data_IF_611323486215
#
_entry.id   IF_611323486215
#
_cell.length_a   1.000
_cell.length_b   1.000
_cell.length_c   1.000
_cell.angle_alpha   90.00
_cell.angle_beta   90.00
_cell.angle_gamma   90.00
#
_symmetry.space_group_name_H-M   'P 1'
#
loop_
_entity.id
_entity.type
_entity.pdbx_description
1 polymer ?
#
# COMPACT_ATOMS: atom_id res chain seq x y z
N UNK A 1 -39.48 3.86 8.02
CA UNK A 1 -37.99 3.18 7.51
C UNK A 1 -36.88 3.93 8.57
N UNK A 2 -36.25 3.20 8.70
CA UNK A 2 -34.81 3.42 9.75
C UNK A 2 -33.88 3.55 8.97
N UNK A 3 -33.35 4.50 9.34
CA UNK A 3 -31.99 5.25 9.28
C UNK A 3 -30.91 4.86 8.78
N UNK A 4 -29.71 4.79 8.13
CA UNK A 4 -28.33 4.46 8.04
C UNK A 4 -27.53 5.40 7.02
N UNK A 5 -26.39 4.64 7.20
CA UNK A 5 -25.49 5.48 6.80
C UNK A 5 -24.55 4.72 6.22
N UNK A 6 -24.79 4.85 4.55
CA UNK A 6 -23.66 4.23 3.95
C UNK A 6 -21.88 4.22 3.62
N UNK A 7 -20.90 3.38 4.15
CA UNK A 7 -19.70 3.45 3.55
C UNK A 7 -19.34 2.79 2.17
N UNK A 8 -18.42 3.42 1.77
CA UNK A 8 -17.52 2.73 0.41
C UNK A 8 -16.19 3.00 0.11
N UNK A 9 -15.87 2.29 -0.11
CA UNK A 9 -14.06 2.11 -0.72
C UNK A 9 -13.40 2.04 -1.71
N UNK A 10 -12.38 3.02 -2.44
CA UNK A 10 -11.91 2.89 -3.34
C UNK A 10 -10.56 2.93 -3.77
N UNK A 11 -9.69 2.27 -4.36
CA UNK A 11 -8.09 2.49 -4.50
C UNK A 11 -8.45 3.06 -5.06
N UNK A 12 -6.86 4.17 -5.33
CA UNK A 12 -6.89 4.80 -6.75
C UNK A 12 -6.45 4.20 -7.46
N UNK A 13 -5.39 3.58 -7.38
CA UNK A 13 -4.19 2.55 -8.55
C UNK A 13 -5.96 1.85 -9.26
N UNK A 14 -6.80 1.62 -8.73
CA UNK A 14 -8.37 0.85 -10.22
C UNK A 14 -8.87 1.90 -10.56
N UNK A 15 -8.86 3.07 -10.41
CA UNK A 15 -9.76 4.01 -10.78
C UNK A 15 -9.59 4.22 -12.09
N UNK A 16 -8.15 3.74 -13.44
CA UNK A 16 -8.21 4.23 -14.14
C UNK A 16 -8.84 2.61 -15.67
N UNK A 17 -9.27 1.34 -14.50
CA UNK A 17 -9.70 0.45 -15.93
C UNK A 17 -11.27 0.35 -15.48
N UNK A 18 -12.27 0.76 -14.92
CA UNK A 18 -13.49 0.22 -15.09
C UNK A 18 -14.56 1.03 -14.02
N UNK A 19 -14.53 1.68 -13.44
CA UNK A 19 -15.84 2.37 -12.48
C UNK A 19 -16.20 1.41 -12.21
N UNK A 20 -16.69 -0.10 -12.22
CA UNK A 20 -17.14 -1.13 -12.03
C UNK A 20 -17.63 -1.42 -10.11
N UNK A 21 -16.00 -1.12 -10.06
CA UNK A 21 -16.23 -1.40 -7.83
C UNK A 21 -16.74 -0.26 -7.62
N UNK A 22 -16.75 0.74 -7.46
CA UNK A 22 -17.57 1.98 -6.78
C UNK A 22 -19.35 1.20 -6.76
N UNK A 23 -19.66 1.06 -8.24
CA UNK A 23 -21.05 0.73 -8.93
C UNK A 23 -21.70 0.23 -7.94
N UNK A 24 -20.62 -0.82 -7.93
CA UNK A 24 -21.31 -2.16 -7.66
C UNK A 24 -21.54 -2.41 -6.07
N UNK A 25 -21.06 -1.63 -5.58
CA UNK A 25 -21.40 -1.34 -3.98
C UNK A 25 -22.43 -0.54 -4.10
N UNK A 26 -22.30 0.71 -4.47
CA UNK A 26 -23.58 1.52 -4.41
C UNK A 26 -24.76 0.75 -4.48
N UNK A 27 -25.07 0.06 -5.48
CA UNK A 27 -26.04 -1.00 -6.37
C UNK A 27 -26.37 -1.74 -5.27
N UNK A 28 -25.16 -2.40 -4.69
CA UNK A 28 -25.26 -3.57 -3.63
C UNK A 28 -26.11 -2.95 -2.52
N UNK A 29 -25.61 -1.83 -2.13
CA UNK A 29 -26.24 -1.02 -0.94
C UNK A 29 -27.77 -0.28 -1.12
N UNK A 30 -28.15 0.18 -1.95
CA UNK A 30 -29.15 0.56 -2.57
C UNK A 30 -30.19 -0.34 -2.56
N UNK A 31 -29.88 -1.56 -3.03
CA UNK A 31 -30.69 -3.07 -3.12
C UNK A 31 -31.12 -3.59 -2.04
N UNK A 32 -29.93 -3.57 -0.96
CA UNK A 32 -29.85 -4.08 0.45
C UNK A 32 -30.90 -2.82 1.50
N UNK A 33 -31.15 -1.64 1.33
CA UNK A 33 -31.72 -0.76 1.95
C UNK A 33 -33.33 -0.77 1.20
N UNK A 34 -33.27 -0.65 0.20
CA UNK A 34 -34.79 -1.10 0.03
C UNK A 34 -35.14 -2.52 0.73
N UNK A 35 -35.01 -3.62 0.32
CA UNK A 35 -34.77 -4.63 0.80
C UNK A 35 -35.55 -4.94 2.39
N UNK A 36 -34.58 -4.30 3.51
CA UNK A 36 -34.67 -4.29 4.29
C UNK A 36 -35.29 -2.99 5.20
N UNK A 37 -35.76 -2.03 4.33
CA UNK A 37 -36.52 -0.74 4.52
C UNK A 37 -35.45 0.06 5.58
N UNK A 38 -34.34 0.60 4.70
CA UNK A 38 -33.39 1.38 5.26
C UNK A 38 -33.09 2.45 4.59
N UNK A 39 -33.46 3.71 4.91
CA UNK A 39 -33.11 4.79 3.98
C UNK A 39 -31.57 5.37 4.27
N UNK A 40 -30.67 5.63 3.37
CA UNK A 40 -29.77 5.74 3.65
C UNK A 40 -29.08 7.50 3.69
N UNK A 41 -29.31 7.98 4.58
CA UNK A 41 -29.54 9.32 4.95
C UNK A 41 -28.17 10.40 4.13
N UNK A 42 -26.94 9.71 4.28
CA UNK A 42 -25.90 10.14 4.48
C UNK A 42 -24.53 8.60 3.13
N UNK A 43 -23.88 8.98 2.43
CA UNK A 43 -22.94 8.09 1.86
C UNK A 43 -21.48 8.82 2.31
N UNK A 44 -20.63 7.65 3.25
CA UNK A 44 -19.24 8.25 3.09
C UNK A 44 -18.42 7.22 2.07
N UNK A 45 -17.83 8.29 1.41
CA UNK A 45 -16.53 7.65 0.29
C UNK A 45 -15.39 7.49 0.81
N UNK A 46 -14.66 6.23 1.16
CA UNK A 46 -12.91 6.35 1.96
C UNK A 46 -12.01 6.28 -0.04
N UNK A 47 -11.49 7.01 0.06
CA UNK A 47 -10.36 7.39 -1.33
C UNK A 47 -9.15 6.82 -0.73
N UNK A 48 -8.41 5.25 -0.91
CA UNK A 48 -7.08 5.06 -0.33
C UNK A 48 -6.32 5.32 -1.72
N UNK A 49 -4.98 6.08 -1.09
CA UNK A 49 -4.03 6.03 -2.27
C UNK A 49 -2.66 5.25 -1.57
N UNK A 50 -2.64 3.80 -2.34
CA UNK A 50 -1.47 2.89 -2.01
C UNK A 50 -1.99 1.97 -0.95
N UNK A 51 -0.64 1.33 -1.37
CA UNK A 51 -1.26 -0.03 0.06
C UNK A 51 0.01 0.31 1.60
N UNK A 52 -0.55 0.49 2.75
CA UNK A 52 -0.60 0.55 3.71
C UNK A 52 -1.59 0.32 4.59
N UNK A 53 -0.85 -0.28 5.88
CA UNK A 53 -1.78 -1.20 7.12
C UNK A 53 -2.39 -0.39 8.08
N UNK A 54 -2.00 1.03 8.41
CA UNK A 54 -2.90 1.78 9.46
C UNK A 54 -4.08 2.45 8.92
N UNK A 55 -5.25 1.65 10.00
CA UNK A 55 -6.11 1.79 9.54
C UNK A 55 -7.22 2.91 9.75
N UNK A 56 -7.14 3.86 10.76
CA UNK A 56 -7.89 4.95 11.63
C UNK A 56 -7.58 6.37 11.38
N UNK A 57 -5.84 6.56 11.05
CA UNK A 57 -5.37 8.02 10.87
C UNK A 57 -5.42 8.23 9.13
N UNK A 58 -5.61 6.89 8.33
CA UNK A 58 -5.47 7.36 6.66
C UNK A 58 -7.44 7.50 6.56
N UNK A 59 -8.09 7.30 7.81
CA UNK A 59 -9.44 6.91 6.96
C UNK A 59 -10.55 8.11 7.66
N UNK A 60 -10.38 9.66 7.02
CA UNK A 60 -10.84 10.51 7.60
C UNK A 60 -12.74 10.46 6.80
N UNK A 61 -12.91 9.36 6.53
CA UNK A 61 -14.41 9.35 5.67
C UNK A 61 -14.84 8.09 6.53
N UNK A 62 -14.05 7.18 7.11
CA UNK A 62 -14.88 6.70 7.96
C UNK A 62 -14.71 7.06 9.57
N UNK A 63 -14.00 7.82 9.97
CA UNK A 63 -14.23 8.75 11.23
C UNK A 63 -15.41 9.38 10.96
N UNK A 64 -15.55 10.26 9.68
CA UNK A 64 -16.75 11.06 9.94
C UNK A 64 -18.24 10.06 9.99
N UNK A 65 -18.20 9.33 8.93
CA UNK A 65 -19.32 8.13 9.37
C UNK A 65 -19.13 7.42 10.36
N UNK A 66 -18.88 7.32 11.29
CA UNK A 66 -18.77 6.92 13.01
C UNK A 66 -19.51 7.84 13.61
N UNK A 67 -19.06 9.13 13.35
CA UNK A 67 -19.20 10.65 14.03
C UNK A 67 -20.67 10.63 14.37
N UNK A 68 -20.72 10.53 12.65
CA UNK A 68 -22.60 11.05 11.77
C UNK A 68 -23.73 9.80 12.66
N UNK A 69 -23.02 8.74 12.59
CA UNK A 69 -23.92 7.69 13.00
C UNK A 69 -23.82 7.64 14.38
N UNK A 70 -23.05 8.19 15.19
CA UNK A 70 -23.25 7.81 16.64
C UNK A 70 -24.33 9.07 16.26
N UNK A 71 -24.68 10.50 15.69
CA UNK A 71 -25.20 11.24 16.45
C UNK A 71 -26.74 11.05 15.93
N UNK A 72 -26.77 10.59 14.50
CA UNK A 72 -28.32 9.87 14.01
C UNK A 72 -28.86 8.33 14.72
N UNK A 73 -27.95 8.21 16.21
CA UNK A 73 -28.62 6.96 16.37
C UNK A 73 -28.47 5.45 15.44
N UNK A 74 -27.78 5.81 13.93
CA UNK A 74 -28.22 4.48 12.80
C UNK A 74 -26.69 3.94 13.04
N UNK A 75 -27.16 2.64 12.35
CA UNK A 75 -26.17 1.95 11.30
C UNK A 75 -25.18 2.55 10.83
N UNK A 76 -24.01 2.21 10.63
CA UNK A 76 -23.11 1.98 8.96
C UNK A 76 -23.51 0.92 8.47
N UNK A 77 -24.05 0.99 7.12
CA UNK A 77 -24.11 -0.22 6.05
C UNK A 77 -23.08 -0.17 5.03
N UNK A 78 -22.16 -1.21 4.84
CA UNK A 78 -21.03 -1.62 3.50
C UNK A 78 -21.31 -2.75 2.66
N UNK A 79 -20.94 -2.92 2.32
CA UNK A 79 -21.45 -3.54 0.77
C UNK A 79 -21.16 -4.74 1.45
N UNK A 80 -19.26 -4.61 1.64
CA UNK A 80 -18.43 -6.54 2.05
C UNK A 80 -17.60 -5.79 3.17
N UNK A 81 -17.33 -7.03 3.45
CA UNK A 81 -16.68 -6.45 4.79
C UNK A 81 -15.04 -6.30 4.64
N UNK A 82 -14.54 -6.95 3.10
CA UNK A 82 -13.42 -6.52 2.90
C UNK A 82 -13.30 -4.83 2.51
N UNK A 83 -14.42 -4.40 2.51
CA UNK A 83 -14.44 -2.68 2.36
C UNK A 83 -14.11 -1.83 3.86
N UNK A 84 -14.64 -2.12 4.93
CA UNK A 84 -14.13 -1.97 6.04
C UNK A 84 -13.43 -1.93 6.50
N UNK A 85 -12.64 -2.97 6.87
CA UNK A 85 -11.35 -3.18 6.87
C UNK A 85 -11.00 -4.89 6.71
N UNK A 86 -9.49 -4.87 6.41
CA UNK A 86 -8.94 -6.36 6.23
C UNK A 86 -8.05 -7.09 7.45
N UNK A 87 -8.33 -6.24 8.47
CA UNK A 87 -7.45 -5.87 10.12
C UNK A 87 -8.73 -6.63 11.26
N UNK A 88 -8.54 -7.74 11.84
CA UNK A 88 -9.37 -7.98 13.03
C UNK A 88 -9.31 -7.30 13.65
N UNK A 89 -8.40 -7.01 14.04
CA UNK A 89 -7.85 -5.54 15.45
C UNK A 89 -9.21 -4.44 14.93
N UNK A 90 -9.03 -4.08 13.79
CA UNK A 90 -9.97 -2.96 13.27
C UNK A 90 -11.50 -3.01 13.10
N UNK A 91 -11.64 -4.36 13.08
CA UNK A 91 -12.88 -4.94 13.19
C UNK A 91 -13.58 -4.74 14.75
N UNK A 92 -12.48 -5.22 15.52
CA UNK A 92 -12.89 -5.68 16.85
C UNK A 92 -12.86 -3.97 17.66
N UNK A 93 -11.96 -3.14 16.83
CA UNK A 93 -11.95 -1.68 17.64
C UNK A 93 -12.96 -0.62 17.17
N UNK A 94 -13.91 -1.38 15.95
CA UNK A 94 -15.06 -0.58 15.75
C UNK A 94 -16.17 -1.41 17.10
N UNK A 95 -15.92 -2.58 17.60
CA UNK A 95 -17.05 -2.87 18.54
C UNK A 95 -17.33 -2.01 19.68
N UNK A 96 -16.05 -1.43 19.95
CA UNK A 96 -15.27 -0.76 21.25
C UNK A 96 -16.49 0.74 20.72
N UNK A 97 -16.89 1.10 20.06
CA UNK A 97 -17.63 2.40 19.67
C UNK A 97 -18.89 2.13 19.57
N UNK A 98 -19.70 1.08 20.04
CA UNK A 98 -20.96 1.12 20.10
C UNK A 98 -21.64 1.60 18.40
N UNK A 99 -21.22 1.48 17.84
CA UNK A 99 -21.84 1.75 16.46
C UNK A 99 -22.16 0.89 15.72
N UNK A 100 -23.42 0.47 15.74
CA UNK A 100 -23.83 -0.65 14.93
C UNK A 100 -23.42 -1.07 13.70
N UNK A 101 -22.99 -2.33 13.00
CA UNK A 101 -22.44 -2.15 11.06
C UNK A 101 -22.89 -3.21 10.79
N UNK A 102 -23.95 -2.82 9.52
CA UNK A 102 -24.47 -3.72 9.23
C UNK A 102 -23.29 -4.02 7.66
N UNK A 103 -23.20 -5.81 7.34
CA UNK A 103 -22.44 -5.83 6.02
C UNK A 103 -23.88 -6.66 5.26
N UNK A 104 -24.29 -6.16 3.77
CA UNK A 104 -25.14 -6.39 2.91
C UNK A 104 -25.43 -7.71 2.83
N UNK A 105 -23.48 -8.33 1.95
CA UNK A 105 -23.89 -9.53 2.03
C UNK A 105 -24.00 -10.33 2.90
N UNK A 106 -24.05 -10.05 4.45
CA UNK A 106 -23.92 -10.74 5.65
C UNK A 106 -25.59 -10.73 6.11
N UNK A 107 -26.59 -10.17 5.24
CA UNK A 107 -27.66 -9.70 6.23
C UNK A 107 -28.09 -8.45 7.12
N UNK A 108 -28.87 -8.22 6.84
CA UNK A 108 -29.40 -7.46 8.66
C UNK A 108 -28.91 -7.77 9.80
N UNK A 109 -28.90 -8.75 10.27
CA UNK A 109 -28.76 -9.53 11.44
C UNK A 109 -27.29 -10.13 11.37
N UNK A 110 -26.50 -9.30 10.99
CA UNK A 110 -25.14 -9.91 10.85
C UNK A 110 -24.45 -9.37 12.64
N UNK A 111 -24.74 -10.10 13.39
CA UNK A 111 -24.52 -10.38 14.84
C UNK A 111 -22.56 -9.86 15.22
N UNK A 112 -22.28 -8.91 15.58
CA UNK A 112 -20.91 -8.75 16.50
C UNK A 112 -19.60 -9.89 16.02
N UNK A 113 -20.40 -11.00 16.94
CA UNK A 113 -19.49 -12.17 17.00
C UNK A 113 -19.34 -12.91 15.42
N UNK A 114 -20.53 -12.45 14.45
CA UNK A 114 -20.30 -12.87 12.79
C UNK A 114 -19.42 -11.62 12.40
N UNK A 115 -19.35 -10.85 12.58
CA UNK A 115 -18.38 -9.74 12.02
C UNK A 115 -16.64 -10.33 12.62
N UNK A 116 -16.43 -10.53 13.63
CA UNK A 116 -15.27 -10.78 14.58
C UNK A 116 -14.92 -12.27 13.71
N UNK A 117 -15.61 -13.47 13.54
CA UNK A 117 -15.21 -14.28 12.89
C UNK A 117 -14.93 -14.24 11.49
N UNK A 118 -15.84 -13.74 10.58
CA UNK A 118 -15.43 -13.32 9.44
C UNK A 118 -13.74 -12.43 8.97
N UNK A 119 -14.07 -11.62 10.10
CA UNK A 119 -12.63 -10.73 9.69
C UNK A 119 -11.19 -11.73 10.39
N UNK A 120 -11.66 -13.02 10.85
CA UNK A 120 -10.21 -13.88 11.59
C UNK A 120 -9.80 -14.90 10.30
N UNK A 121 -11.02 -15.26 9.55
CA UNK A 121 -10.94 -16.58 8.86
C UNK A 121 -10.62 -15.11 7.58
N UNK A 122 -10.50 -14.31 7.25
CA UNK A 122 -9.97 -13.03 5.68
C UNK A 122 -8.37 -13.08 6.21
N UNK A 123 -8.47 -12.94 7.32
CA UNK A 123 -6.87 -12.76 7.98
C UNK A 123 -6.16 -13.89 7.88
N UNK A 124 -6.85 -15.14 7.94
CA UNK A 124 -6.01 -16.65 7.60
C UNK A 124 -5.93 -16.92 6.53
N UNK A 125 -6.72 -16.43 5.79
CA UNK A 125 -6.99 -16.51 4.14
C UNK A 125 -6.00 -15.81 3.59
N UNK A 126 -5.94 -14.71 3.76
CA UNK A 126 -4.71 -13.59 3.40
C UNK A 126 -3.33 -14.23 3.62
N UNK A 127 -2.84 -14.84 5.03
CA UNK A 127 -1.85 -15.60 5.24
C UNK A 127 -1.49 -16.50 4.61
N UNK A 128 -2.26 -17.57 4.33
CA UNK A 128 -2.28 -18.88 3.38
C UNK A 128 -1.84 -18.42 2.04
N UNK A 129 -2.70 -17.53 1.08
CA UNK A 129 -2.41 -17.09 -0.07
C UNK A 129 -0.77 -16.16 -0.13
N UNK A 130 -0.72 -15.46 1.25
CA UNK A 130 0.87 -15.21 0.97
C UNK A 130 1.78 -16.21 1.57
N UNK A 131 1.74 -16.90 2.00
CA UNK A 131 2.53 -18.85 2.27
C UNK A 131 2.35 -19.22 0.72
N UNK A 132 1.67 -19.67 0.61
CA UNK A 132 1.39 -20.23 -0.81
C UNK A 132 2.26 -19.45 -2.19
N UNK A 133 2.33 -18.36 -1.90
CA UNK A 133 2.83 -17.60 -3.16
C UNK A 133 4.44 -17.29 -2.66
N UNK A 134 5.01 -17.26 -1.59
CA UNK A 134 6.46 -17.82 -1.41
C UNK A 134 6.62 -19.28 -1.36
N UNK A 135 5.72 -20.22 -1.37
CA UNK A 135 6.18 -21.72 -1.21
C UNK A 135 6.65 -21.92 -3.08
N UNK A 136 5.33 -20.96 -3.23
CA UNK A 136 5.87 -21.20 -5.24
C UNK A 136 6.92 -20.57 -5.41
N UNK A 137 7.29 -19.75 -5.10
CA UNK A 137 8.27 -18.36 -5.14
C UNK A 137 9.70 -19.83 -4.81
N UNK A 138 9.22 -20.46 -3.96
CA UNK A 138 11.03 -21.04 -3.66
C UNK A 138 10.82 -22.27 -4.42
N UNK A 139 10.12 -23.20 -4.58
CA UNK A 139 10.03 -23.68 -5.52
C UNK A 139 10.11 -23.61 -7.10
N UNK A 140 9.74 -22.65 -7.43
CA UNK A 140 10.78 -22.15 -8.43
C UNK A 140 12.25 -21.69 -8.66
N UNK A 141 12.62 -21.14 -7.53
CA UNK A 141 13.97 -20.54 -7.54
C UNK A 141 14.79 -22.04 -7.43
N UNK A 142 13.99 -23.35 -6.66
CA UNK A 142 14.81 -24.10 -6.40
C UNK A 142 15.48 -25.09 -7.84
N UNK A 143 14.34 -24.88 -8.46
CA UNK A 143 14.21 -25.06 -9.86
C UNK A 143 14.97 -24.17 -10.96
N UNK A 144 15.90 -23.03 -10.21
CA UNK A 144 16.83 -22.58 -11.09
C UNK A 144 16.26 -21.59 -12.00
N UNK A 145 15.05 -20.98 -12.09
CA UNK A 145 14.24 -20.04 -12.45
C UNK A 145 14.18 -18.81 -11.85
N UNK A 146 14.74 -18.07 -12.67
CA UNK A 146 15.25 -16.46 -12.09
C UNK A 146 13.67 -15.90 -11.27
N UNK A 147 13.52 -15.68 -10.06
CA UNK A 147 12.52 -14.71 -9.85
C UNK A 147 12.60 -13.40 -9.43
N UNK A 148 11.94 -12.72 -10.25
CA UNK A 148 12.25 -10.90 -9.84
C UNK A 148 13.20 -10.75 -10.76
N UNK A 149 12.75 -9.49 -11.52
CA UNK A 149 13.97 -8.89 -12.56
C UNK A 149 14.30 -7.31 -12.49
N UNK A 150 15.00 -6.97 -11.26
CA UNK A 150 15.56 -6.16 -11.97
C UNK A 150 16.24 -6.12 -13.49
N UNK A 151 15.24 -6.33 -14.59
CA UNK A 151 16.04 -6.21 -15.82
C UNK A 151 16.94 -7.11 -16.30
N UNK A 152 16.90 -7.79 -17.19
CA UNK A 152 17.85 -8.50 -17.88
C UNK A 152 19.13 -7.80 -17.95
N UNK A 153 19.40 -6.45 -18.22
CA UNK A 153 20.29 -5.28 -17.92
C UNK A 153 21.27 -5.76 -15.95
N UNK A 154 20.89 -6.46 -15.11
CA UNK A 154 21.20 -6.90 -13.22
C UNK A 154 22.98 -6.64 -13.60
N UNK A 155 23.30 -7.74 -14.93
CA UNK A 155 24.88 -8.35 -14.63
C UNK A 155 25.21 -7.26 -15.41
N UNK A 156 24.68 -7.12 -16.85
CA UNK A 156 25.20 -5.85 -17.93
C UNK A 156 25.28 -4.27 -17.11
N UNK A 157 24.41 -3.37 -16.27
CA UNK A 157 24.63 -2.65 -15.70
C UNK A 157 25.53 -2.49 -14.60
N UNK A 158 26.09 -3.84 -14.14
CA UNK A 158 27.12 -3.72 -13.17
C UNK A 158 28.41 -3.91 -13.64
N UNK A 159 28.61 -4.52 -14.62
CA UNK A 159 29.96 -4.24 -15.46
C UNK A 159 30.08 -3.46 -16.00
N UNK A 160 28.87 -1.89 -16.40
CA UNK A 160 28.57 -0.80 -17.37
C UNK A 160 29.12 -0.09 -16.16
N UNK A 161 28.67 -0.45 -15.00
CA UNK A 161 28.69 0.82 -13.25
C UNK A 161 30.17 0.68 -12.95
N UNK A 162 30.85 -0.67 -13.28
CA UNK A 162 32.35 -0.76 -12.68
C UNK A 162 33.39 -0.16 -13.83
N UNK A 163 32.92 -0.04 -15.02
CA UNK A 163 33.53 0.35 -15.85
C UNK A 163 33.97 1.74 -16.18
N UNK A 164 32.69 2.24 -15.92
CA UNK A 164 32.44 3.67 -15.74
C UNK A 164 33.06 4.70 -14.29
N UNK A 165 33.32 3.14 -13.24
CA UNK A 165 34.10 4.11 -12.11
C UNK A 165 35.62 3.79 -12.20
N UNK A 166 35.82 3.24 -13.20
CA UNK A 166 37.55 2.86 -13.37
C UNK A 166 38.42 4.02 -14.40
N UNK A 167 37.10 4.38 -15.41
CA UNK A 167 37.42 5.74 -16.00
C UNK A 167 37.62 6.91 -14.96
N UNK A 168 36.75 6.44 -14.02
CA UNK A 168 36.73 8.49 -12.61
C UNK A 168 38.06 7.72 -11.42
N UNK A 169 38.93 6.31 -12.01
CA UNK A 169 39.72 6.48 -11.37
C UNK A 169 40.98 7.38 -10.68
N UNK A 170 41.67 7.52 -12.04
CA UNK A 170 42.77 8.49 -12.18
C UNK A 170 42.00 9.70 -11.00
N UNK A 171 40.54 10.04 -11.21
CA UNK A 171 40.36 11.90 -10.45
C UNK A 171 40.46 11.41 -8.92
N UNK A 172 39.44 9.69 -8.90
CA UNK A 172 39.33 9.71 -7.43
C UNK A 172 40.80 9.41 -6.73
N UNK A 173 42.20 9.02 -7.47
CA UNK A 173 43.39 9.16 -6.84
C UNK A 173 43.85 9.81 -6.52
N UNK A 174 43.65 10.84 -6.95
CA UNK A 174 44.12 12.62 -7.52
C UNK A 174 43.36 13.03 -6.05
N UNK A 175 41.98 12.93 -5.78
CA UNK A 175 41.32 13.39 -4.60
C UNK A 175 41.72 12.69 -3.19
N UNK A 176 42.38 11.12 -3.76
CA UNK A 176 42.55 10.72 -2.18
C UNK A 176 42.89 11.28 -1.43
N UNK A 177 42.34 11.10 0.52
CA UNK A 177 42.38 11.15 1.18
C UNK A 177 41.35 12.81 1.60
N UNK A 178 40.36 13.09 0.83
CA UNK A 178 39.63 14.01 0.85
C UNK A 178 38.21 13.32 1.49
N UNK A 179 37.37 14.26 2.11
CA UNK A 179 36.11 13.80 2.49
C UNK A 179 35.26 13.54 1.12
N UNK A 180 34.55 12.42 1.31
CA UNK A 180 33.45 12.70 0.07
C UNK A 180 32.65 13.66 -0.08
N UNK A 181 32.79 14.98 0.89
CA UNK A 181 31.51 16.08 0.74
C UNK A 181 32.48 17.21 -0.67
N UNK A 182 34.07 17.03 0.29
CA UNK A 182 34.77 17.52 -0.29
C UNK A 182 35.20 17.34 -2.28
N UNK A 183 35.52 15.74 -1.99
CA UNK A 183 35.47 15.08 -3.38
C UNK A 183 34.53 15.42 -4.22
N UNK A 184 32.84 15.50 -3.82
CA UNK A 184 31.98 15.92 -4.29
C UNK A 184 32.26 17.70 -5.38
N UNK A 185 32.10 17.96 -3.69
CA UNK A 185 32.50 19.95 -4.29
C UNK A 185 33.13 20.05 -5.37
N UNK A 186 34.56 19.48 -5.57
CA UNK A 186 35.67 19.36 -6.58
C UNK A 186 35.09 18.99 -7.65
N UNK A 187 34.37 17.77 -7.74
CA UNK A 187 34.27 17.04 -9.13
C UNK A 187 32.88 18.23 -9.81
N UNK A 188 32.04 18.62 -8.95
CA UNK A 188 30.82 19.72 -9.32
C UNK A 188 31.87 21.05 -10.15
N UNK A 189 32.45 21.29 -8.94
CA UNK A 189 33.43 22.86 -9.46
C UNK A 189 34.33 22.33 -11.13
N UNK A 190 34.60 21.18 -11.32
CA UNK A 190 35.50 20.67 -12.62
C UNK A 190 34.64 19.95 -13.80
N UNK A 191 33.32 21.14 -13.41
CA UNK A 191 32.00 20.10 -14.49
C UNK A 191 31.98 18.47 -15.03
N UNK A 192 32.01 17.72 -13.63
CA UNK A 192 32.42 16.46 -14.47
C UNK A 192 31.40 15.58 -13.84
N UNK A 193 30.32 15.38 -14.97
CA UNK A 193 29.05 14.94 -14.38
C UNK A 193 29.15 13.09 -14.29
N UNK A 194 28.26 13.23 -12.89
CA UNK A 194 27.66 11.59 -12.46
C UNK A 194 27.52 10.61 -13.62
N UNK A 195 27.73 9.51 -13.41
CA UNK A 195 26.74 8.45 -14.59
C UNK A 195 25.94 8.51 -14.64
N UNK A 196 24.86 9.04 -13.81
CA UNK A 196 23.59 9.43 -14.32
C UNK A 196 23.03 10.92 -14.66
N UNK A 197 24.27 11.64 -15.35
CA UNK A 197 23.97 13.14 -15.85
C UNK A 197 23.55 13.93 -14.93
N UNK A 198 23.93 13.87 -13.60
CA UNK A 198 23.51 14.97 -12.32
C UNK A 198 24.68 15.13 -11.45
N UNK A 199 24.39 15.86 -10.88
CA UNK A 199 25.77 17.11 -9.90
C UNK A 199 26.26 15.38 -8.35
N UNK A 200 27.48 15.83 -8.23
CA UNK A 200 28.15 14.88 -7.23
C UNK A 200 27.30 14.98 -5.93
N UNK A 201 26.99 14.47 -5.45
CA UNK A 201 26.77 14.35 -3.82
C UNK A 201 27.23 13.22 -3.24
N UNK A 202 27.71 13.54 -1.93
CA UNK A 202 28.82 12.59 -0.72
C UNK A 202 28.67 11.07 -0.61
N UNK A 203 26.76 10.52 -1.59
CA UNK A 203 26.19 9.41 -1.03
C UNK A 203 26.94 8.99 -2.60
N UNK A 204 27.18 9.67 -3.69
CA UNK A 204 27.16 8.88 -5.19
C UNK A 204 28.62 8.82 -5.09
N UNK A 205 29.51 9.47 -4.58
CA UNK A 205 31.38 9.16 -4.55
C UNK A 205 31.08 8.29 -3.68
N UNK A 206 30.80 8.17 -2.08
CA UNK A 206 31.03 6.96 -1.31
C UNK A 206 30.51 5.58 -2.38
N UNK A 207 30.04 5.69 -2.84
CA UNK A 207 29.37 4.38 -3.74
C UNK A 207 30.61 3.93 -4.84
N UNK A 208 30.94 4.93 -5.74
CA UNK A 208 31.73 5.07 -6.77
C UNK A 208 33.84 4.60 -6.25
N UNK A 209 34.13 5.06 -4.72
CA UNK A 209 34.87 4.42 -3.69
C UNK A 209 35.11 3.17 -3.23
N UNK A 210 33.76 2.87 -3.17
CA UNK A 210 33.29 1.72 -2.66
C UNK A 210 33.68 0.06 -4.16
N UNK A 211 33.14 0.91 -4.86
CA UNK A 211 33.39 0.21 -6.11
C UNK A 211 34.56 0.06 -6.44
N UNK A 212 35.85 0.58 -6.57
CA UNK A 212 37.11 0.67 -6.66
C UNK A 212 38.46 0.12 -5.54
N UNK A 213 37.53 -0.49 -4.27
CA UNK A 213 38.33 -0.61 -3.84
C UNK A 213 39.00 0.53 -2.41
N UNK A 214 38.65 1.99 -3.13
CA UNK A 214 39.27 3.15 -2.19
C UNK A 214 38.92 3.17 -0.87
N UNK A 215 38.15 2.18 0.11
CA UNK A 215 37.20 2.08 0.78
C UNK A 215 36.77 0.53 1.26
#
# INVERSE_FOLDING_TARGET
>A
MKTAIAYTRVSTARQGKSGLGLEAQQTALARFAETEGFDLVQTYQEVETGKGADALNRRPQLAAALKAAKKIKSPIIVAKLDRLSRDVHFISGLMAHKTPFIVAELGADADPFMLHLYAALAEKERAMISRRTKDALAAKKAQGVALGGLRAHGAQAREDAIERAEQLRPIFDELAGLSARKIAAVLNERKVTTPAGGDWHAATVIRVQKRLGLT
#
